data_IF_077229378585
#
_entry.id   IF_077229378585
#
_cell.length_a   1.000
_cell.length_b   1.000
_cell.length_c   1.000
_cell.angle_alpha   90.00
_cell.angle_beta   90.00
_cell.angle_gamma   90.00
#
_symmetry.space_group_name_H-M   'P 1'
#
loop_
_entity.id
_entity.type
_entity.pdbx_description
1 polymer ?
#
# COMPACT_ATOMS: atom_id res chain seq x y z
N UNK A 1 10.95 -7.08 3.26
CA UNK A 1 9.45 -6.01 4.35
C UNK A 1 8.17 -6.31 3.05
N UNK A 2 8.24 -6.44 2.10
CA UNK A 2 6.76 -6.46 1.35
C UNK A 2 6.35 -7.70 0.97
N UNK A 3 7.46 -9.28 0.96
CA UNK A 3 6.93 -10.26 1.60
C UNK A 3 6.43 -10.57 2.94
N UNK A 4 7.00 -9.41 3.83
CA UNK A 4 6.42 -9.86 5.23
C UNK A 4 4.75 -9.54 5.09
N UNK A 5 4.79 -8.15 4.67
CA UNK A 5 3.13 -7.27 4.45
C UNK A 5 2.52 -8.79 3.73
N UNK A 6 2.69 -8.98 2.44
CA UNK A 6 2.26 -10.49 1.53
C UNK A 6 1.77 -11.51 2.56
N UNK A 7 3.04 -12.16 3.37
CA UNK A 7 2.61 -13.16 4.69
C UNK A 7 1.32 -12.85 5.43
N UNK A 8 1.48 -11.31 6.16
CA UNK A 8 0.55 -11.05 6.89
C UNK A 8 -1.09 -10.63 6.42
N UNK A 9 -0.99 -10.71 4.77
CA UNK A 9 -2.04 -10.28 4.45
C UNK A 9 -2.98 -11.66 4.33
N UNK A 10 -1.74 -13.27 3.78
CA UNK A 10 -2.39 -14.38 4.29
C UNK A 10 -2.88 -14.72 5.04
N UNK A 11 -2.08 -14.71 6.62
CA UNK A 11 -2.20 -15.12 7.44
C UNK A 11 -3.86 -14.70 8.14
N UNK A 12 -3.97 -13.26 7.44
CA UNK A 12 -5.58 -12.33 7.89
C UNK A 12 -6.57 -13.24 7.03
N UNK A 13 -6.18 -13.08 6.12
CA UNK A 13 -7.49 -14.22 5.11
C UNK A 13 -7.65 -15.49 5.59
N UNK A 14 -6.44 -16.04 5.84
CA UNK A 14 -6.71 -17.67 6.58
C UNK A 14 -8.22 -17.84 7.62
N UNK A 15 -7.95 -16.28 8.24
CA UNK A 15 -8.61 -16.38 9.78
C UNK A 15 -9.80 -15.83 9.48
N UNK A 16 -10.50 -15.29 7.88
CA UNK A 16 -11.85 -14.67 7.94
C UNK A 16 -12.65 -15.59 7.86
N UNK A 17 -13.57 -15.02 8.71
CA UNK A 17 -14.89 -16.27 8.81
C UNK A 17 -15.38 -15.14 7.62
N UNK A 18 -16.43 -15.99 7.47
CA UNK A 18 -17.49 -16.20 5.90
C UNK A 18 -18.82 -14.77 6.66
N UNK A 19 -18.83 -14.62 7.37
CA UNK A 19 -19.72 -13.48 8.40
C UNK A 19 -19.18 -12.05 7.80
N UNK A 20 -17.84 -12.15 8.08
CA UNK A 20 -17.60 -10.71 7.88
C UNK A 20 -17.00 -10.23 6.19
N UNK A 21 -17.53 -11.14 5.51
CA UNK A 21 -17.31 -10.93 3.75
C UNK A 21 -18.18 -10.35 3.32
N UNK A 22 -19.44 -10.08 4.28
CA UNK A 22 -20.33 -9.29 3.81
C UNK A 22 -20.06 -7.57 4.11
N UNK A 23 -19.37 -7.61 4.57
CA UNK A 23 -18.85 -5.70 5.21
C UNK A 23 -17.33 -5.45 4.79
N UNK A 24 -17.39 -5.33 2.93
CA UNK A 24 -16.59 -4.77 2.21
C UNK A 24 -16.06 -3.27 2.34
N UNK A 25 -15.04 -2.54 2.47
CA UNK A 25 -13.56 -3.50 2.44
C UNK A 25 -13.51 -3.61 3.88
N UNK A 26 -12.80 -4.75 4.45
CA UNK A 26 -12.89 -5.11 5.80
C UNK A 26 -11.34 -4.75 6.34
N UNK A 27 -10.92 -4.04 7.54
CA UNK A 27 -9.97 -3.21 7.95
C UNK A 27 -9.49 -4.15 9.23
N UNK A 28 -7.98 -3.91 8.76
CA UNK A 28 -7.34 -4.72 10.24
C UNK A 28 -6.43 -3.77 10.62
N UNK A 29 -6.11 -3.59 12.08
CA UNK A 29 -5.32 -2.80 13.21
C UNK A 29 -4.79 -4.17 13.38
N UNK A 30 -3.40 -3.90 12.74
CA UNK A 30 -2.33 -5.73 13.70
C UNK A 30 -1.24 -5.00 14.11
N UNK A 31 -0.86 -5.26 15.50
CA UNK A 31 0.07 -5.03 16.02
C UNK A 31 1.20 -5.75 16.17
N UNK A 32 2.52 -5.31 15.92
CA UNK A 32 3.26 -5.79 15.13
C UNK A 32 4.72 -5.45 16.81
N UNK A 33 5.63 -6.09 16.54
CA UNK A 33 6.82 -6.01 17.38
C UNK A 33 6.95 -4.66 17.34
N UNK A 34 7.01 -4.07 18.98
CA UNK A 34 7.63 -2.66 18.94
C UNK A 34 6.66 -2.28 19.01
N UNK A 35 5.11 -2.10 19.07
CA UNK A 35 4.27 -1.73 19.19
C UNK A 35 4.11 -0.88 17.69
N UNK A 36 4.19 -1.72 16.96
CA UNK A 36 4.15 -0.91 15.41
C UNK A 36 2.80 -1.22 15.00
N UNK A 37 2.30 -0.31 13.86
CA UNK A 37 0.88 -0.41 13.66
C UNK A 37 0.87 -0.67 12.16
N UNK A 38 0.28 -2.31 11.93
CA UNK A 38 0.44 -2.67 9.98
C UNK A 38 -1.14 -2.57 10.35
N UNK A 39 -1.62 -1.48 9.22
CA UNK A 39 -2.73 -1.03 8.61
C UNK A 39 -3.13 -1.81 7.32
N UNK A 40 -4.57 -2.67 7.29
CA UNK A 40 -4.13 -3.20 6.57
C UNK A 40 -6.11 -3.38 5.83
N UNK A 41 -6.09 -3.28 4.72
CA UNK A 41 -7.68 -3.07 4.40
C UNK A 41 -7.64 -4.17 2.67
N UNK A 42 -9.04 -4.98 3.01
CA UNK A 42 -8.98 -6.03 2.20
C UNK A 42 -10.49 -5.67 1.52
N UNK A 43 -10.53 -5.44 0.24
CA UNK A 43 -11.07 -4.85 -0.70
C UNK A 43 -12.17 -6.57 -1.33
N UNK A 44 -11.31 -7.26 -2.00
CA UNK A 44 -11.77 -8.02 -2.54
C UNK A 44 -11.21 -9.39 -1.85
N UNK A 45 -12.16 -10.67 -0.96
CA UNK A 45 -10.95 -11.26 -0.54
C UNK A 45 -10.94 -12.38 -1.48
N UNK A 46 -12.45 -12.58 -1.84
CA UNK A 46 -12.73 -13.93 -3.06
C UNK A 46 -12.33 -14.04 -4.03
N UNK A 47 -11.68 -12.63 -4.70
CA UNK A 47 -11.35 -12.11 -5.81
C UNK A 47 -9.16 -12.99 -5.61
N UNK A 48 -8.69 -12.35 -4.47
CA UNK A 48 -7.52 -12.85 -3.40
C UNK A 48 -7.24 -13.66 -3.46
N UNK A 49 -8.31 -15.26 -2.95
CA UNK A 49 -8.04 -16.22 -2.70
C UNK A 49 -8.55 -16.93 -3.82
N UNK A 50 -9.55 -16.44 -5.09
CA UNK A 50 -9.25 -17.27 -6.54
C UNK A 50 -8.59 -17.29 -6.93
N UNK A 51 -7.53 -16.30 -7.29
CA UNK A 51 -6.62 -15.57 -8.45
C UNK A 51 -5.10 -16.45 -8.37
N UNK A 52 -4.56 -17.07 -9.44
CA UNK A 52 -3.73 -17.51 -9.50
C UNK A 52 -2.35 -16.64 -10.22
N UNK A 53 -2.95 -15.45 -10.33
CA UNK A 53 -1.95 -14.38 -10.53
C UNK A 53 -2.01 -13.09 -10.21
N UNK A 54 -1.53 -12.68 -9.29
CA UNK A 54 -1.71 -11.28 -9.10
C UNK A 54 -0.63 -10.42 -9.19
N UNK A 55 -0.97 -9.21 -9.83
CA UNK A 55 -0.16 -7.82 -9.52
C UNK A 55 0.34 -6.89 -8.19
N UNK A 56 0.77 -6.56 -7.87
CA UNK A 56 1.36 -5.47 -6.64
C UNK A 56 2.40 -4.25 -7.10
N UNK A 57 2.00 -3.53 -6.36
CA UNK A 57 3.17 -1.97 -6.15
C UNK A 57 3.46 -2.06 -4.84
N UNK A 58 4.36 -2.05 -4.60
CA UNK A 58 5.34 -1.39 -3.17
C UNK A 58 5.62 -0.25 -3.27
N UNK A 59 5.42 0.44 -2.10
CA UNK A 59 6.14 1.63 -2.33
C UNK A 59 6.96 1.70 -0.82
N UNK A 60 7.98 2.11 -0.99
CA UNK A 60 8.97 2.47 0.28
C UNK A 60 9.39 3.68 0.29
N UNK A 61 9.48 4.21 1.39
CA UNK A 61 9.77 5.86 1.15
C UNK A 61 10.57 5.92 2.31
N UNK A 62 11.40 7.25 2.56
CA UNK A 62 12.23 7.08 3.83
C UNK A 62 12.03 8.99 4.14
N UNK A 63 11.47 9.60 5.22
CA UNK A 63 11.10 10.98 5.43
C UNK A 63 12.21 12.19 5.36
N UNK A 64 12.19 13.27 4.85
CA UNK A 64 13.14 14.03 5.42
C UNK A 64 13.42 14.55 7.14
N UNK A 65 14.11 14.62 7.76
CA UNK A 65 14.78 15.77 8.87
C UNK A 65 13.75 16.16 9.15
N UNK A 66 13.79 17.36 8.67
CA UNK A 66 13.09 18.35 8.86
C UNK A 66 11.64 18.79 8.00
N UNK A 67 10.63 18.75 8.68
CA UNK A 67 9.35 19.09 7.65
C UNK A 67 8.49 20.35 7.89
N UNK A 68 8.14 20.90 7.47
CA UNK A 68 7.21 22.12 8.28
C UNK A 68 5.87 21.45 8.48
N UNK A 69 5.48 21.60 9.60
CA UNK A 69 4.68 21.58 10.40
C UNK A 69 2.98 21.69 9.23
N UNK A 70 2.97 22.23 8.58
CA UNK A 70 1.51 22.41 7.46
C UNK A 70 1.70 21.32 6.61
N UNK A 71 3.12 20.84 6.05
CA UNK A 71 3.25 19.85 4.93
C UNK A 71 2.61 18.35 5.53
N UNK A 72 3.08 18.44 7.42
CA UNK A 72 2.89 17.00 7.55
C UNK A 72 1.75 17.13 7.87
N UNK A 73 0.31 17.73 8.72
CA UNK A 73 -0.79 17.44 8.35
C UNK A 73 -0.93 17.77 7.34
N UNK A 74 -0.90 17.97 6.22
CA UNK A 74 -2.04 17.94 4.58
C UNK A 74 -1.63 16.66 4.44
N UNK A 75 -0.38 15.88 4.87
CA UNK A 75 -0.24 14.52 4.29
C UNK A 75 -1.02 13.65 5.04
N UNK A 76 -1.11 13.94 5.96
CA UNK A 76 -1.92 12.75 6.92
C UNK A 76 -3.27 12.95 6.55
N UNK A 77 -3.83 14.36 6.98
CA UNK A 77 -5.02 14.59 5.41
C UNK A 77 -5.70 13.56 4.68
N UNK A 78 -4.59 14.06 3.36
CA UNK A 78 -4.48 13.43 2.44
C UNK A 78 -4.60 11.31 2.45
N UNK A 79 -3.51 11.09 3.24
CA UNK A 79 -3.85 9.25 3.57
C UNK A 79 -4.84 8.94 3.83
N UNK A 80 -5.83 9.54 4.46
CA UNK A 80 -7.23 9.45 4.75
C UNK A 80 -8.13 9.09 3.79
N UNK A 81 -8.06 10.51 2.70
CA UNK A 81 -8.88 10.37 1.62
C UNK A 81 -8.54 9.60 0.56
N UNK A 82 -6.96 9.50 0.41
CA UNK A 82 -6.43 8.34 -0.20
C UNK A 82 -6.83 7.16 -0.48
N UNK A 83 -6.66 6.71 0.57
CA UNK A 83 -7.34 5.32 0.75
C UNK A 83 -8.52 5.09 0.03
N UNK A 84 -9.59 6.57 1.39
CA UNK A 84 -10.98 5.74 0.73
C UNK A 84 -11.09 5.85 -0.93
N UNK A 85 -10.47 6.57 -1.08
CA UNK A 85 -10.38 6.77 -2.96
C UNK A 85 -9.83 5.13 -3.32
N UNK A 86 -8.70 4.88 -2.82
CA UNK A 86 -7.99 3.73 -3.77
C UNK A 86 -8.66 2.52 -3.44
N UNK A 87 -9.12 2.66 -2.48
CA UNK A 87 -10.41 1.24 -1.56
C UNK A 87 -11.63 0.93 -3.10
N UNK A 88 -12.16 2.04 -3.44
CA UNK A 88 -12.64 1.96 -4.36
C UNK A 88 -12.90 2.18 -5.67
N UNK A 89 -11.51 1.84 -6.18
CA UNK A 89 -10.54 1.48 -7.64
C UNK A 89 -11.36 0.39 -7.52
N UNK A 90 -11.99 0.03 -8.80
CA UNK A 90 -12.45 -1.42 -9.23
C UNK A 90 -10.84 -1.98 -9.30
N UNK A 91 -10.72 -3.38 -9.07
CA UNK A 91 -9.45 -3.83 -9.20
C UNK A 91 -8.14 -4.06 -7.98
N UNK A 92 -8.15 -3.04 -7.11
CA UNK A 92 -7.73 -3.05 -5.80
C UNK A 92 -8.13 -3.95 -5.00
N UNK A 93 -7.75 -5.18 -4.87
CA UNK A 93 -8.19 -5.96 -3.96
C UNK A 93 -7.39 -6.01 -2.43
N UNK A 94 -6.08 -5.26 -2.25
CA UNK A 94 -6.42 -5.01 -1.04
C UNK A 94 -5.03 -3.85 -0.92
N UNK A 95 -4.90 -3.32 0.01
CA UNK A 95 -3.88 -2.24 0.56
C UNK A 95 -3.46 -2.33 1.92
N UNK A 96 -2.17 -2.25 1.91
CA UNK A 96 -1.69 -2.70 3.24
C UNK A 96 -0.32 -1.21 3.63
N UNK A 97 -0.41 -0.89 5.00
CA UNK A 97 0.49 -0.01 5.24
C UNK A 97 1.45 -0.23 6.34
N UNK A 98 2.06 0.04 6.46
CA UNK A 98 3.40 -0.41 7.75
C UNK A 98 4.81 0.53 7.60
N UNK A 99 4.15 1.12 9.05
CA UNK A 99 5.50 2.27 9.71
C UNK A 99 6.43 1.46 10.22
N UNK A 100 8.18 1.28 10.05
CA UNK A 100 8.90 0.33 10.27
C UNK A 100 9.35 1.39 11.80
N UNK A 101 9.86 2.20 11.53
CA UNK A 101 10.66 3.44 12.25
C UNK A 101 10.06 5.01 11.94
N UNK A 102 10.34 5.53 12.79
CA UNK A 102 9.42 6.52 12.43
C UNK A 102 9.59 7.49 10.99
N UNK A 103 10.28 7.00 10.39
CA UNK A 103 11.07 7.99 9.06
C UNK A 103 10.82 7.00 8.23
N UNK A 104 10.53 5.82 8.06
CA UNK A 104 10.19 4.86 7.04
C UNK A 104 9.20 4.34 7.00
N UNK A 105 8.57 4.50 6.22
CA UNK A 105 7.21 3.67 5.38
C UNK A 105 7.20 2.51 4.43
N UNK A 106 6.37 1.56 4.78
CA UNK A 106 5.89 0.42 3.50
C UNK A 106 4.86 0.55 3.26
N UNK A 107 4.19 0.70 2.06
CA UNK A 107 2.83 0.22 1.39
C UNK A 107 3.27 -1.08 0.35
N UNK A 108 2.19 -1.92 0.30
CA UNK A 108 1.85 -2.87 -0.33
C UNK A 108 0.43 -3.01 -0.77
N UNK A 109 0.64 -2.77 -2.12
CA UNK A 109 -1.26 -2.49 -3.08
C UNK A 109 -1.22 -4.14 -3.82
N UNK A 110 -2.39 -4.92 -3.96
CA UNK A 110 -2.28 -6.12 -4.52
C UNK A 110 -3.47 -5.44 -5.42
N UNK A 111 -3.20 -6.05 -6.50
CA UNK A 111 -3.98 -5.69 -7.77
C UNK A 111 -4.34 -7.22 -8.21
N UNK A 112 -5.33 -6.66 -9.27
CA UNK A 112 -6.06 -7.69 -9.89
C UNK A 112 -5.45 -7.82 -11.55
N UNK A 113 -5.43 -6.36 -11.79
CA UNK A 113 -4.66 -6.63 -13.66
C UNK A 113 -3.78 -5.39 -12.94
N UNK A 114 -3.22 -5.09 -14.46
CA UNK A 114 -2.14 -3.74 -14.67
C UNK A 114 -2.77 -2.40 -14.68
N UNK A 115 -4.03 -2.41 -15.32
CA UNK A 115 -4.88 -1.43 -16.37
C UNK A 115 -5.12 -0.31 -14.66
N UNK A 116 -4.97 -0.90 -13.24
CA UNK A 116 -6.02 -0.28 -12.01
C UNK A 116 -4.64 0.91 -11.83
N UNK A 117 -3.50 0.78 -12.09
CA UNK A 117 -2.53 1.29 -12.43
C UNK A 117 -2.73 3.08 -12.96
N UNK A 118 -3.32 2.91 -13.97
CA UNK A 118 -3.83 3.88 -14.82
C UNK A 118 -4.88 4.82 -13.86
N UNK A 119 -5.43 3.74 -13.27
CA UNK A 119 -6.78 4.78 -12.58
C UNK A 119 -6.34 5.37 -11.01
N UNK A 120 -5.42 5.02 -10.65
CA UNK A 120 -4.34 5.60 -9.39
C UNK A 120 -3.53 6.87 -10.04
N UNK A 121 -3.08 6.63 -11.16
CA UNK A 121 -2.95 8.42 -11.77
C UNK A 121 -3.44 9.34 -12.76
N UNK A 122 -5.02 8.70 -12.26
CA UNK A 122 -5.91 9.79 -13.18
C UNK A 122 -6.34 10.50 -11.41
N UNK A 123 -6.42 9.93 -10.07
CA UNK A 123 -6.82 10.40 -9.02
C UNK A 123 -5.81 11.69 -8.50
N UNK A 124 -6.82 13.21 -8.14
CA UNK A 124 -6.49 13.71 -8.38
C UNK A 124 -5.33 13.86 -6.92
N UNK A 125 -5.91 13.71 -5.61
CA UNK A 125 -5.77 13.65 -5.09
C UNK A 125 -4.22 12.78 -4.61
N UNK A 126 -4.30 11.75 -5.19
CA UNK A 126 -2.59 11.06 -5.83
C UNK A 126 -1.72 11.95 -6.50
N UNK A 127 -2.42 12.61 -7.42
CA UNK A 127 -1.58 13.47 -8.18
C UNK A 127 -0.82 14.55 -7.36
N UNK A 128 -1.66 15.27 -6.73
CA UNK A 128 -1.67 16.47 -5.52
C UNK A 128 -0.12 15.75 -4.47
N UNK A 129 -0.60 14.73 -3.99
CA UNK A 129 0.35 14.46 -3.12
C UNK A 129 1.51 13.64 -3.76
N UNK A 130 1.93 12.94 -4.83
CA UNK A 130 2.72 12.66 -5.90
C UNK A 130 3.65 13.84 -6.38
N UNK A 131 3.14 14.86 -6.75
CA UNK A 131 4.03 16.57 -7.80
C UNK A 131 3.71 17.14 -6.69
N UNK A 132 2.86 18.09 -5.55
CA UNK A 132 2.99 18.97 -4.58
C UNK A 132 3.58 18.35 -3.54
N UNK A 133 3.48 17.58 -2.81
CA UNK A 133 3.53 17.66 -1.36
C UNK A 133 5.58 16.45 -0.88
N UNK A 134 4.89 15.38 -2.11
CA UNK A 134 6.00 14.32 -2.01
C UNK A 134 7.60 15.14 -2.07
N UNK A 135 7.92 16.06 -2.71
CA UNK A 135 9.44 16.59 -2.66
C UNK A 135 9.56 17.79 -1.31
N UNK A 136 8.49 17.74 -0.77
CA UNK A 136 8.73 18.86 0.84
C UNK A 136 8.92 17.52 1.68
N UNK A 137 8.12 16.37 1.91
CA UNK A 137 7.81 15.39 2.84
C UNK A 137 8.71 14.22 2.76
N UNK A 138 9.40 13.84 1.40
CA UNK A 138 10.02 12.56 1.55
C UNK A 138 11.46 13.27 1.08
N UNK A 139 12.55 12.14 1.34
CA UNK A 139 13.67 12.05 1.09
C UNK A 139 13.87 11.56 -0.20
N UNK A 140 13.81 10.36 -0.34
CA UNK A 140 12.98 9.71 -1.35
C UNK A 140 12.25 8.60 -1.69
N UNK A 141 11.91 8.43 -2.63
CA UNK A 141 10.38 7.09 -2.77
C UNK A 141 10.97 5.93 -3.32
N UNK A 142 10.58 4.80 -3.14
CA UNK A 142 11.15 3.81 -4.32
C UNK A 142 9.58 3.08 -4.20
N UNK A 143 9.51 3.27 -5.76
CA UNK A 143 8.51 2.00 -5.91
C UNK A 143 8.74 0.82 -6.68
N UNK A 144 8.15 -0.06 -6.29
CA UNK A 144 8.73 -1.45 -7.08
C UNK A 144 7.14 -1.81 -7.61
N UNK A 145 7.26 -2.54 -8.82
CA UNK A 145 6.24 -3.43 -9.53
C UNK A 145 6.21 -4.96 -9.75
N UNK A 146 5.48 -5.57 -9.73
CA UNK A 146 5.70 -7.16 -10.23
C UNK A 146 4.28 -7.91 -9.49
N UNK A 147 4.72 -9.06 -10.19
CA UNK A 147 3.60 -9.92 -9.89
C UNK A 147 3.57 -11.27 -8.49
N UNK A 148 2.75 -11.97 -8.52
CA UNK A 148 2.72 -12.67 -7.58
C UNK A 148 2.14 -14.08 -8.25
N UNK A 149 2.95 -15.15 -8.37
CA UNK A 149 2.61 -16.50 -9.28
C UNK A 149 1.81 -17.42 -8.04
N UNK A 150 0.84 -18.25 -9.00
CA UNK A 150 0.19 -19.01 -7.70
C UNK A 150 -0.58 -18.43 -6.79
N UNK A 151 -0.71 -17.20 -7.09
CA UNK A 151 -1.52 -16.23 -6.22
C UNK A 151 -1.13 -16.19 -4.91
N UNK A 152 -1.98 -16.28 -3.61
CA UNK A 152 -1.30 -15.93 -2.12
C UNK A 152 -0.66 -17.56 -1.87
N UNK A 153 -1.13 -18.40 -2.73
CA UNK A 153 -0.75 -19.73 -2.40
C UNK A 153 0.80 -19.82 -2.57
N UNK A 154 1.56 -18.86 -3.52
CA UNK A 154 2.76 -18.61 -4.18
C UNK A 154 3.60 -18.40 -3.01
N UNK A 155 5.18 -18.73 -2.83
CA UNK A 155 5.71 -17.26 -1.87
C UNK A 155 6.42 -16.42 -2.28
N UNK A 156 6.67 -16.36 -4.02
CA UNK A 156 7.27 -15.24 -4.37
C UNK A 156 6.92 -14.19 -4.67
N UNK A 157 7.33 -13.21 -5.00
CA UNK A 157 6.94 -12.11 -5.06
C UNK A 157 8.41 -12.04 -6.66
N UNK A 158 7.54 -11.53 -7.66
CA UNK A 158 8.53 -11.64 -8.56
C UNK A 158 8.33 -10.16 -8.88
N UNK A 159 9.66 -9.22 -8.68
CA UNK A 159 9.65 -7.81 -9.35
C UNK A 159 9.95 -7.81 -10.77
N UNK A 160 9.33 -6.96 -11.54
CA UNK A 160 9.22 -6.25 -12.78
C UNK A 160 10.29 -4.89 -12.82
N UNK A 161 9.96 -4.18 -11.68
CA UNK A 161 10.69 -3.21 -11.99
C UNK A 161 10.91 -2.33 -10.36
N UNK A 162 11.75 -1.74 -10.37
CA UNK A 162 11.68 -0.54 -9.57
C UNK A 162 12.50 1.10 -9.95
N UNK A 163 11.32 1.99 -9.90
CA UNK A 163 11.90 3.17 -9.80
C UNK A 163 11.90 4.10 -8.34
N UNK A 164 13.11 4.37 -8.17
CA UNK A 164 13.73 5.71 -7.23
C UNK A 164 13.89 7.17 -8.18
N UNK A 165 12.72 7.66 -6.62
CA UNK A 165 13.06 9.20 -6.90
C UNK A 165 13.68 9.58 -5.46
N UNK A 166 14.92 11.01 -6.00
CA UNK A 166 15.71 11.46 -4.78
C UNK A 166 14.87 13.16 -4.42
N UNK A 167 14.62 13.34 -3.25
CA UNK A 167 14.09 14.64 -3.07
C UNK A 167 15.07 15.22 -2.43
N UNK A 168 16.02 15.92 -3.10
CA UNK A 168 17.29 16.64 -1.94
C UNK A 168 16.47 17.65 -1.20
N UNK A 169 17.67 17.91 -0.13
CA UNK A 169 16.83 19.03 1.25
C UNK A 169 17.35 20.23 0.01
N UNK A 170 16.65 21.59 0.32
CA UNK A 170 16.72 22.63 0.03
C UNK A 170 17.36 23.36 0.94
#
# INVERSE_FOLDING_TARGET
MLKYMLHRLRMTLHTLEQSTISQLPIFYLLEERHGRTHRMAICQPEVLLASNHLHFVGFISGKKASIEQTIVDEIERLDKVMLTEIMRLPGVLSYSSLELRTDRWYNLVILGNTLVKESFHALETHRYAAYQLAPFYYAWIRLHHGVINDGLAGQDMHLHGTKTFQFPSK
#
